data_IF_410123452874
#
_entry.id   IF_410123452874
#
_cell.length_a   1.000
_cell.length_b   1.000
_cell.length_c   1.000
_cell.angle_alpha   90.00
_cell.angle_beta   90.00
_cell.angle_gamma   90.00
#
_symmetry.space_group_name_H-M   'P 1'
#
loop_
_entity.id
_entity.type
_entity.pdbx_description
1 polymer ?
#
# COMPACT_ATOMS: atom_id res chain seq x y z
N UNK A 1 -31.05 26.37 -32.63
CA UNK A 1 -31.10 24.73 -32.56
C UNK A 1 -30.46 24.16 -30.88
N UNK A 2 -31.12 23.43 -31.16
CA UNK A 2 -30.93 22.37 -29.37
C UNK A 2 -30.42 22.77 -28.57
N UNK A 3 -31.63 22.75 -27.56
CA UNK A 3 -31.12 22.33 -25.92
C UNK A 3 -30.94 21.03 -25.54
N UNK A 4 -30.35 20.96 -24.38
CA UNK A 4 -30.44 20.16 -22.96
C UNK A 4 -29.25 20.34 -21.88
N UNK A 5 -29.46 21.03 -20.92
CA UNK A 5 -30.02 20.90 -19.67
C UNK A 5 -29.89 19.40 -18.79
N UNK A 6 -28.76 19.83 -18.10
CA UNK A 6 -28.37 18.05 -17.40
C UNK A 6 -28.93 18.94 -16.03
N UNK A 7 -29.90 18.68 -15.05
CA UNK A 7 -30.67 18.57 -13.83
C UNK A 7 -30.18 17.21 -13.46
N UNK A 8 -29.42 16.74 -12.26
CA UNK A 8 -29.70 16.86 -10.98
C UNK A 8 -31.02 16.49 -10.40
N UNK A 9 -30.74 14.90 -10.03
CA UNK A 9 -32.03 14.29 -9.56
C UNK A 9 -31.74 13.67 -8.27
N UNK A 10 -31.41 14.43 -6.86
CA UNK A 10 -31.26 13.51 -5.85
C UNK A 10 -32.97 13.74 -4.93
N UNK A 11 -33.45 12.90 -4.06
CA UNK A 11 -34.67 12.46 -3.70
C UNK A 11 -35.61 11.50 -4.36
N UNK A 12 -35.58 11.24 -4.24
CA UNK A 12 -37.47 10.23 -3.81
C UNK A 12 -36.93 8.87 -3.30
N UNK A 13 -37.46 8.94 -2.15
CA UNK A 13 -37.37 7.60 -1.40
C UNK A 13 -38.90 7.45 -0.88
N UNK A 14 -39.53 6.30 -1.40
CA UNK A 14 -40.51 5.65 -0.66
C UNK A 14 -41.87 5.06 -1.27
N UNK A 15 -42.51 3.39 -1.52
CA UNK A 15 -43.51 3.12 -2.05
C UNK A 15 -43.40 2.81 -3.37
N UNK A 16 -42.78 1.52 -3.46
CA UNK A 16 -43.92 0.52 -3.99
C UNK A 16 -43.33 -1.25 -4.11
N UNK A 17 -44.11 -2.25 -3.24
CA UNK A 17 -44.16 -3.35 -2.45
C UNK A 17 -44.18 -3.88 -3.83
N UNK A 18 -43.85 -5.38 -3.89
CA UNK A 18 -43.90 -6.38 -4.87
C UNK A 18 -43.56 -6.15 -6.39
N UNK A 19 -42.40 -6.95 -6.77
CA UNK A 19 -42.12 -7.78 -7.67
C UNK A 19 -41.25 -8.67 -7.53
N UNK A 20 -41.78 -10.10 -7.32
CA UNK A 20 -40.80 -11.36 -7.27
C UNK A 20 -40.24 -11.02 -9.05
N UNK A 21 -38.84 -11.19 -8.63
CA UNK A 21 -38.09 -11.66 -10.60
C UNK A 21 -37.39 -12.99 -10.18
N UNK A 22 -37.52 -13.93 -10.07
CA UNK A 22 -36.24 -15.09 -10.13
C UNK A 22 -35.72 -14.97 -11.31
N UNK A 23 -34.48 -14.68 -11.74
CA UNK A 23 -33.70 -15.60 -12.62
C UNK A 23 -33.88 -16.87 -12.49
N UNK A 24 -34.32 -17.58 -13.63
CA UNK A 24 -34.12 -19.02 -14.03
C UNK A 24 -32.60 -19.08 -14.89
N UNK A 25 -32.36 -20.07 -14.34
CA UNK A 25 -31.10 -20.54 -14.62
C UNK A 25 -32.05 -21.93 -15.90
N UNK A 26 -31.89 -21.37 -17.15
CA UNK A 26 -32.79 -22.05 -17.99
C UNK A 26 -31.42 -23.45 -18.76
N UNK A 27 -31.00 -24.36 -18.36
CA UNK A 27 -30.75 -25.70 -19.41
C UNK A 27 -30.43 -26.83 -18.67
N UNK A 28 -30.86 -27.16 -17.56
CA UNK A 28 -30.80 -28.61 -16.66
C UNK A 28 -32.17 -29.14 -16.89
N UNK A 29 -33.33 -28.66 -17.11
CA UNK A 29 -34.75 -29.14 -16.34
C UNK A 29 -35.02 -30.22 -17.69
N UNK A 30 -34.81 -30.14 -19.02
CA UNK A 30 -35.01 -31.20 -20.33
C UNK A 30 -34.07 -32.75 -19.73
N UNK A 31 -32.82 -32.77 -18.82
CA UNK A 31 -32.68 -33.72 -18.26
C UNK A 31 -33.17 -34.66 -16.97
N UNK A 32 -33.59 -33.93 -16.11
CA UNK A 32 -34.18 -33.99 -15.26
C UNK A 32 -35.86 -34.65 -15.51
N UNK A 33 -36.93 -33.87 -16.19
CA UNK A 33 -37.93 -34.25 -16.70
C UNK A 33 -38.05 -35.74 -16.98
N UNK A 34 -36.51 -35.83 -18.44
CA UNK A 34 -36.08 -36.91 -18.86
C UNK A 34 -36.48 -38.71 -17.96
N UNK A 35 -35.30 -37.73 -16.96
CA UNK A 35 -35.18 -38.78 -15.56
C UNK A 35 -36.48 -39.40 -14.87
N UNK A 36 -37.39 -38.83 -14.44
CA UNK A 36 -38.54 -38.30 -13.71
C UNK A 36 -39.55 -39.29 -14.58
N UNK A 37 -39.88 -39.20 -15.93
CA UNK A 37 -40.01 -40.00 -17.03
C UNK A 37 -39.97 -41.66 -17.53
N UNK A 38 -38.67 -41.26 -16.92
CA UNK A 38 -38.26 -42.74 -17.14
C UNK A 38 -38.55 -43.50 -15.90
N UNK A 39 -38.26 -43.03 -14.84
CA UNK A 39 -38.43 -43.53 -13.38
C UNK A 39 -39.87 -44.08 -13.46
N UNK A 40 -40.89 -42.93 -13.91
CA UNK A 40 -42.40 -43.17 -13.31
C UNK A 40 -43.18 -44.18 -14.63
N UNK A 41 -42.26 -44.38 -16.03
CA UNK A 41 -42.42 -45.75 -16.70
C UNK A 41 -41.74 -47.20 -16.32
N UNK A 42 -40.66 -46.90 -15.25
CA UNK A 42 -39.92 -48.16 -14.94
C UNK A 42 -40.91 -48.70 -13.78
N UNK A 43 -41.61 -47.65 -12.79
CA UNK A 43 -42.11 -48.20 -11.51
C UNK A 43 -43.56 -48.51 -12.03
N UNK A 44 -44.30 -47.91 -13.27
CA UNK A 44 -45.43 -48.42 -14.04
C UNK A 44 -45.22 -49.88 -14.12
N UNK A 45 -44.24 -50.37 -15.13
CA UNK A 45 -43.92 -51.26 -15.31
C UNK A 45 -43.66 -52.52 -14.68
N UNK A 46 -43.20 -52.23 -13.08
CA UNK A 46 -43.14 -52.93 -12.23
C UNK A 46 -44.27 -53.27 -11.36
N UNK A 47 -45.09 -52.51 -11.07
CA UNK A 47 -46.79 -52.20 -10.71
C UNK A 47 -47.32 -53.35 -11.87
N UNK A 48 -46.67 -53.42 -13.00
CA UNK A 48 -47.95 -54.27 -14.41
C UNK A 48 -48.02 -55.63 -14.21
N UNK A 49 -46.66 -55.63 -13.74
CA UNK A 49 -46.12 -56.71 -13.52
C UNK A 49 -46.60 -57.76 -12.55
N UNK A 50 -46.58 -56.62 -10.94
CA UNK A 50 -47.09 -57.24 -10.26
C UNK A 50 -48.51 -57.82 -10.10
N UNK A 51 -49.28 -56.92 -10.93
CA UNK A 51 -50.93 -56.73 -11.32
C UNK A 51 -51.38 -58.42 -11.85
N UNK A 52 -50.45 -58.77 -12.92
CA UNK A 52 -50.38 -59.27 -13.34
C UNK A 52 -50.09 -60.78 -13.04
N UNK A 53 -48.71 -61.12 -12.18
CA UNK A 53 -48.89 -62.00 -11.35
C UNK A 53 -49.63 -61.98 -10.17
N UNK A 54 -50.27 -60.99 -9.93
CA UNK A 54 -51.34 -61.08 -8.78
C UNK A 54 -52.58 -61.94 -9.36
N UNK A 55 -53.30 -61.36 -10.21
CA UNK A 55 -54.06 -62.07 -11.40
C UNK A 55 -54.13 -63.39 -11.77
N UNK A 56 -52.49 -64.04 -12.10
CA UNK A 56 -52.21 -65.54 -12.40
C UNK A 56 -52.40 -65.92 -11.52
N UNK A 57 -51.95 -65.51 -9.67
CA UNK A 57 -52.00 -66.54 -8.50
C UNK A 57 -53.31 -66.37 -8.45
N UNK A 58 -54.75 -66.08 -8.40
CA UNK A 58 -55.98 -65.64 -8.08
C UNK A 58 -56.38 -67.04 -8.93
N UNK A 59 -55.66 -67.54 -9.82
CA UNK A 59 -56.14 -68.88 -10.76
C UNK A 59 -56.29 -69.97 -10.20
N UNK A 60 -54.83 -69.92 -9.35
CA UNK A 60 -54.29 -71.20 -9.03
C UNK A 60 -54.53 -71.43 -7.75
N UNK A 61 -55.22 -70.53 -7.01
CA UNK A 61 -55.72 -70.07 -5.53
C UNK A 61 -56.93 -71.11 -5.91
N UNK A 62 -57.69 -71.60 -6.27
CA UNK A 62 -59.46 -72.27 -5.67
C UNK A 62 -59.20 -73.30 -4.91
N UNK A 63 -58.43 -73.37 -3.87
CA UNK A 63 -58.42 -74.69 -3.13
C UNK A 63 -57.48 -74.47 -1.68
N UNK A 64 -57.44 -72.80 -1.63
CA UNK A 64 -56.68 -72.45 0.01
C UNK A 64 -57.82 -71.60 1.02
N UNK A 65 -57.89 -71.71 2.19
CA UNK A 65 -58.88 -71.31 3.12
C UNK A 65 -58.94 -69.61 2.89
N UNK A 66 -59.70 -68.81 2.80
CA UNK A 66 -59.98 -67.61 2.58
C UNK A 66 -59.12 -67.05 3.71
N UNK A 67 -59.13 -66.94 5.17
CA UNK A 67 -58.87 -66.65 6.39
C UNK A 67 -57.12 -66.61 5.95
N UNK A 68 -56.75 -67.61 5.98
CA UNK A 68 -55.32 -67.75 5.54
C UNK A 68 -54.49 -66.77 4.71
N UNK A 69 -55.25 -66.64 3.72
CA UNK A 69 -54.55 -65.69 2.24
C UNK A 69 -55.14 -63.91 3.29
N UNK A 70 -56.36 -63.79 3.91
CA UNK A 70 -56.04 -62.43 4.34
C UNK A 70 -55.05 -62.23 5.48
N UNK A 71 -54.70 -63.09 6.23
CA UNK A 71 -53.50 -63.25 7.15
C UNK A 71 -52.36 -62.69 6.50
N UNK A 72 -51.80 -63.75 5.41
CA UNK A 72 -50.98 -63.77 4.64
C UNK A 72 -51.07 -62.24 4.51
N UNK A 73 -51.91 -61.98 3.43
CA UNK A 73 -52.05 -60.54 2.89
C UNK A 73 -51.67 -59.10 3.89
N UNK A 74 -51.95 -59.87 5.46
CA UNK A 74 -52.31 -58.35 6.20
C UNK A 74 -51.33 -58.69 6.82
N UNK A 75 -50.30 -59.51 7.10
CA UNK A 75 -49.04 -59.42 7.39
C UNK A 75 -47.70 -58.66 6.50
N UNK A 76 -48.28 -59.13 4.96
CA UNK A 76 -47.26 -58.15 4.17
C UNK A 76 -47.70 -57.26 4.00
N UNK A 77 -48.93 -56.24 3.72
CA UNK A 77 -48.65 -55.05 4.21
C UNK A 77 -48.50 -54.45 5.05
N UNK A 78 -48.73 -55.12 6.47
CA UNK A 78 -47.93 -54.31 7.91
C UNK A 78 -46.08 -54.37 7.75
N UNK A 79 -45.77 -55.48 6.77
CA UNK A 79 -44.17 -55.50 6.58
C UNK A 79 -44.09 -54.53 5.62
N UNK A 80 -44.45 -53.86 4.70
CA UNK A 80 -44.83 -53.43 3.56
C UNK A 80 -44.72 -51.78 4.22
N UNK A 81 -45.71 -51.38 4.96
CA UNK A 81 -45.57 -50.10 5.79
C UNK A 81 -44.67 -49.67 6.72
N UNK A 82 -44.28 -50.64 7.29
CA UNK A 82 -43.05 -50.92 8.30
C UNK A 82 -42.22 -50.32 7.04
N UNK A 83 -41.78 -51.15 6.20
CA UNK A 83 -40.51 -50.83 5.31
C UNK A 83 -40.64 -49.22 5.02
N UNK A 84 -41.72 -48.91 4.63
CA UNK A 84 -42.20 -47.37 3.98
C UNK A 84 -41.74 -46.43 5.06
N UNK A 85 -41.88 -46.53 6.24
CA UNK A 85 -41.75 -45.74 7.08
C UNK A 85 -40.29 -45.55 7.69
N UNK A 86 -39.56 -46.90 7.61
CA UNK A 86 -38.49 -46.82 7.67
C UNK A 86 -37.64 -45.97 6.92
N UNK A 87 -38.00 -46.28 5.14
CA UNK A 87 -37.45 -45.78 4.16
C UNK A 87 -37.94 -43.88 4.33
N UNK A 88 -39.10 -43.47 4.97
CA UNK A 88 -39.80 -42.47 5.24
C UNK A 88 -38.89 -41.39 6.36
N UNK A 89 -38.05 -42.00 6.90
CA UNK A 89 -37.38 -41.56 8.31
C UNK A 89 -36.16 -41.53 7.82
N UNK A 90 -35.59 -42.14 7.14
CA UNK A 90 -34.33 -42.06 6.31
C UNK A 90 -34.32 -40.75 5.28
N UNK A 91 -35.15 -40.89 5.08
CA UNK A 91 -35.28 -39.60 4.13
C UNK A 91 -35.45 -38.13 5.08
N UNK A 92 -36.42 -38.10 5.79
CA UNK A 92 -36.73 -37.24 7.13
C UNK A 92 -34.92 -36.61 7.22
N UNK A 93 -34.63 -37.98 7.95
CA UNK A 93 -32.52 -37.47 8.59
C UNK A 93 -31.85 -36.96 7.44
N UNK A 94 -31.96 -36.91 6.11
CA UNK A 94 -31.03 -36.70 5.08
C UNK A 94 -31.17 -35.48 4.65
N UNK A 95 -32.83 -35.18 4.62
CA UNK A 95 -33.27 -33.70 4.75
C UNK A 95 -32.90 -32.63 5.73
N UNK A 96 -33.09 -33.14 7.31
CA UNK A 96 -32.25 -32.35 8.38
C UNK A 96 -30.84 -32.24 8.02
N UNK A 97 -30.61 -33.09 7.46
CA UNK A 97 -28.91 -33.18 7.78
C UNK A 97 -28.51 -32.10 6.33
N UNK A 98 -29.25 -31.97 5.21
CA UNK A 98 -28.84 -31.32 3.94
C UNK A 98 -29.78 -29.86 4.99
N UNK A 99 -30.35 -29.55 5.34
CA UNK A 99 -30.94 -28.37 6.21
C UNK A 99 -29.72 -27.33 6.60
N UNK A 100 -29.39 -28.22 7.75
CA UNK A 100 -27.93 -28.40 8.68
C UNK A 100 -26.77 -27.82 7.73
N UNK A 101 -26.43 -28.59 6.90
CA UNK A 101 -25.84 -28.30 5.46
C UNK A 101 -25.56 -26.75 5.49
N UNK A 102 -26.75 -27.13 4.49
CA UNK A 102 -27.70 -25.37 3.83
C UNK A 102 -27.57 -24.19 4.65
N UNK A 103 -27.53 -24.24 6.24
CA UNK A 103 -27.49 -23.27 6.74
C UNK A 103 -26.18 -23.07 7.04
N UNK A 104 -25.38 -23.68 7.78
CA UNK A 104 -23.95 -23.61 7.60
C UNK A 104 -23.45 -23.13 6.42
N UNK A 105 -23.47 -23.24 5.42
CA UNK A 105 -22.91 -22.54 4.21
C UNK A 105 -23.58 -21.11 4.02
N UNK A 106 -24.57 -21.22 4.24
CA UNK A 106 -25.64 -19.45 4.14
C UNK A 106 -24.50 -18.69 5.36
N UNK A 107 -24.07 -19.55 6.28
CA UNK A 107 -23.49 -18.63 7.54
C UNK A 107 -22.02 -18.66 6.80
N UNK A 108 -21.70 -19.37 6.69
CA UNK A 108 -19.83 -19.06 5.42
C UNK A 108 -19.85 -17.79 4.68
N UNK A 109 -21.03 -18.51 3.76
CA UNK A 109 -21.15 -17.52 3.00
C UNK A 109 -21.34 -15.80 3.35
N UNK A 110 -22.38 -16.00 4.07
CA UNK A 110 -22.12 -14.33 5.09
C UNK A 110 -21.01 -13.60 5.70
N UNK A 111 -20.06 -14.89 6.21
CA UNK A 111 -18.81 -14.51 6.99
C UNK A 111 -17.84 -14.01 6.04
N UNK A 112 -17.90 -14.78 4.74
CA UNK A 112 -16.94 -14.94 3.92
C UNK A 112 -17.11 -13.11 2.87
N UNK A 113 -18.86 -13.09 3.05
CA UNK A 113 -18.94 -11.56 2.50
C UNK A 113 -18.60 -10.47 3.03
N UNK A 114 -18.60 -10.43 4.43
CA UNK A 114 -18.45 -9.24 5.35
C UNK A 114 -16.82 -9.18 5.36
N UNK A 115 -16.12 -10.30 5.42
CA UNK A 115 -14.97 -9.88 5.05
C UNK A 115 -14.03 -9.57 4.00
N UNK A 116 -15.06 -9.67 2.99
CA UNK A 116 -14.64 -9.53 1.62
C UNK A 116 -14.68 -7.94 1.22
N UNK A 117 -16.15 -7.43 1.83
CA UNK A 117 -16.23 -5.87 2.47
C UNK A 117 -15.57 -5.35 3.12
N UNK A 118 -15.32 -6.07 3.80
CA UNK A 118 -13.93 -5.13 5.41
C UNK A 118 -12.31 -4.94 4.44
N UNK A 119 -12.31 -5.81 3.45
CA UNK A 119 -11.21 -6.23 2.72
C UNK A 119 -11.24 -4.85 1.84
N UNK A 120 -12.06 -5.04 0.96
CA UNK A 120 -12.33 -4.23 -0.04
C UNK A 120 -12.36 -2.71 0.78
N UNK A 121 -13.03 -2.15 1.88
CA UNK A 121 -12.93 -1.10 2.45
C UNK A 121 -11.54 -0.73 2.61
N UNK A 122 -10.62 -1.86 3.31
CA UNK A 122 -9.12 -1.28 3.46
C UNK A 122 -8.68 -0.97 2.21
N UNK A 123 -8.31 -1.78 1.17
CA UNK A 123 -7.93 -1.32 0.00
C UNK A 123 -8.61 0.02 -0.43
N UNK A 124 -10.08 0.42 -0.62
CA UNK A 124 -10.56 1.92 -0.40
C UNK A 124 -9.51 2.64 -0.23
N UNK A 125 -9.55 2.72 1.37
CA UNK A 125 -9.08 3.72 2.18
C UNK A 125 -7.37 3.93 1.78
N UNK A 126 -6.41 3.09 1.56
CA UNK A 126 -5.23 2.59 1.37
C UNK A 126 -5.29 3.55 -0.17
N UNK A 127 -6.19 3.79 -1.18
CA UNK A 127 -6.15 3.95 -2.39
C UNK A 127 -6.45 5.53 -1.95
N UNK A 128 -7.33 5.76 -1.81
CA UNK A 128 -7.35 7.24 -1.20
C UNK A 128 -6.34 8.25 -0.19
N UNK A 129 -5.80 7.31 0.48
CA UNK A 129 -4.70 7.82 1.30
C UNK A 129 -3.57 8.04 0.07
N UNK A 130 -3.00 6.92 -0.77
CA UNK A 130 -2.10 7.17 -1.75
C UNK A 130 -2.31 8.50 -2.71
N UNK A 131 -3.60 8.43 -3.51
CA UNK A 131 -4.08 9.75 -3.58
C UNK A 131 -4.02 10.98 -3.37
N UNK A 132 -3.97 10.96 -1.71
CA UNK A 132 -4.07 12.18 -1.16
C UNK A 132 -2.40 12.44 -1.21
N UNK A 133 -1.29 11.77 -0.87
CA UNK A 133 0.37 12.08 -0.96
C UNK A 133 0.31 12.28 -2.54
N UNK A 134 0.43 11.67 -3.34
CA UNK A 134 0.69 12.16 -5.23
C UNK A 134 -0.02 13.50 -5.01
N UNK A 135 -1.43 13.97 -4.65
CA UNK A 135 -1.75 15.45 -4.85
C UNK A 135 -0.86 16.24 -3.92
N UNK A 136 -0.37 16.13 -2.74
CA UNK A 136 0.39 16.64 -1.86
C UNK A 136 1.74 16.69 -2.60
N UNK A 137 2.39 15.85 -3.11
CA UNK A 137 3.50 15.51 -4.05
C UNK A 137 3.65 17.19 -5.32
N UNK A 138 2.66 16.37 -6.17
CA UNK A 138 1.98 17.04 -7.18
C UNK A 138 1.90 19.26 -6.69
N UNK A 139 1.72 19.15 -5.95
CA UNK A 139 1.71 20.31 -4.88
C UNK A 139 2.91 21.01 -4.76
N UNK A 140 4.09 20.26 -4.28
CA UNK A 140 5.29 20.79 -3.83
C UNK A 140 6.00 20.85 -5.45
N UNK A 141 5.83 19.77 -6.22
CA UNK A 141 6.78 19.75 -7.30
C UNK A 141 6.05 20.89 -8.10
N UNK A 142 4.81 21.49 -8.36
CA UNK A 142 4.58 22.39 -9.17
C UNK A 142 5.38 23.78 -8.22
N UNK A 143 5.26 23.50 -7.25
CA UNK A 143 6.08 24.83 -6.07
C UNK A 143 7.23 25.05 -6.62
N UNK A 144 8.02 23.49 -6.40
CA UNK A 144 9.77 23.93 -7.17
C UNK A 144 9.98 24.37 -8.39
N UNK A 145 8.74 23.79 -9.45
CA UNK A 145 8.91 24.07 -10.80
C UNK A 145 8.74 25.55 -11.02
N UNK A 146 8.04 26.39 -10.44
CA UNK A 146 7.66 27.88 -10.58
C UNK A 146 9.15 28.28 -9.31
N UNK A 147 9.50 27.82 -8.49
CA UNK A 147 10.75 28.45 -8.11
C UNK A 147 12.14 28.71 -8.95
N UNK A 148 12.20 27.55 -9.94
CA UNK A 148 13.30 26.83 -10.77
C UNK A 148 12.85 28.10 -11.91
N UNK A 149 11.35 27.98 -12.50
CA UNK A 149 11.09 29.13 -13.51
C UNK A 149 11.47 30.57 -13.44
N UNK A 150 11.00 30.48 -11.83
CA UNK A 150 11.53 32.27 -11.31
C UNK A 150 13.26 32.31 -11.14
N UNK A 151 13.74 31.49 -11.42
CA UNK A 151 15.31 31.63 -10.76
C UNK A 151 16.00 31.55 -12.47
N UNK A 152 15.56 31.03 -13.75
CA UNK A 152 15.99 30.72 -14.77
C UNK A 152 15.52 32.47 -15.76
N UNK A 153 14.21 32.62 -14.90
CA UNK A 153 13.75 34.27 -15.73
C UNK A 153 14.53 35.55 -14.73
N UNK A 154 15.61 34.97 -14.47
CA UNK A 154 16.48 35.82 -13.43
C UNK A 154 16.39 36.63 -11.98
N UNK A 155 15.50 35.96 -12.08
CA UNK A 155 14.91 36.70 -10.00
C UNK A 155 15.77 36.21 -9.32
N UNK A 156 16.11 36.78 -8.55
CA UNK A 156 16.42 36.23 -7.16
C UNK A 156 15.83 35.64 -6.08
N UNK A 157 16.42 34.47 -6.17
CA UNK A 157 15.52 33.72 -5.05
C UNK A 157 14.44 34.51 -3.64
N UNK A 158 13.66 35.10 -3.78
CA UNK A 158 13.01 35.34 -2.40
C UNK A 158 12.61 34.84 -1.82
N UNK A 159 12.16 33.54 -1.77
CA UNK A 159 11.91 32.78 -0.42
C UNK A 159 12.04 31.55 -0.69
N UNK A 160 13.50 31.37 -0.31
CA UNK A 160 13.56 30.16 0.44
C UNK A 160 13.34 29.71 1.60
N UNK A 161 12.73 30.12 2.62
CA UNK A 161 11.82 29.93 3.50
C UNK A 161 10.95 29.26 3.38
N UNK A 162 10.02 28.66 2.40
CA UNK A 162 8.78 28.27 2.21
C UNK A 162 9.06 26.77 1.56
N UNK A 163 10.11 26.44 1.18
CA UNK A 163 10.68 25.29 0.66
C UNK A 163 11.09 24.29 1.65
N UNK A 164 11.63 24.90 3.00
CA UNK A 164 12.36 24.62 4.12
C UNK A 164 11.06 24.34 4.92
N UNK A 165 9.99 25.34 4.77
CA UNK A 165 8.97 25.48 6.13
C UNK A 165 8.43 24.28 5.53
N UNK A 166 8.13 23.53 4.47
CA UNK A 166 7.17 22.37 3.90
C UNK A 166 7.43 20.91 4.13
N UNK A 167 9.17 21.27 3.87
CA UNK A 167 9.67 19.58 4.43
C UNK A 167 9.68 19.63 6.14
N UNK A 168 10.06 20.74 7.13
CA UNK A 168 9.43 20.38 8.71
C UNK A 168 7.95 19.82 9.07
N UNK A 169 7.14 20.17 8.40
CA UNK A 169 5.72 19.45 8.65
C UNK A 169 5.47 18.19 7.83
N UNK A 170 6.31 17.50 7.56
CA UNK A 170 6.26 16.11 6.79
C UNK A 170 6.78 15.57 8.21
N UNK A 171 5.81 14.40 8.48
CA UNK A 171 5.96 13.84 9.07
C UNK A 171 7.11 12.28 8.67
N UNK A 172 7.63 12.77 7.81
CA UNK A 172 8.81 11.66 7.61
C UNK A 172 9.64 11.70 8.36
N UNK A 173 10.13 10.32 9.05
CA UNK A 173 11.02 10.11 10.08
C UNK A 173 11.95 11.14 9.72
N UNK A 174 12.57 11.67 10.46
CA UNK A 174 13.69 12.45 10.75
C UNK A 174 14.82 11.64 9.85
N UNK A 175 14.92 12.20 8.77
CA UNK A 175 15.98 11.69 8.26
C UNK A 175 17.56 12.25 9.24
N UNK A 176 17.59 11.40 9.73
CA UNK A 176 19.04 11.68 10.57
C UNK A 176 20.38 12.14 9.45
N UNK A 177 20.16 13.53 9.00
CA UNK A 177 21.05 13.92 7.55
C UNK A 177 22.49 13.58 8.65
N UNK A 178 23.21 12.72 8.69
CA UNK A 178 24.21 12.67 9.20
C UNK A 178 25.75 13.56 8.23
N UNK A 179 24.53 14.70 7.57
CA UNK A 179 25.67 15.03 6.35
C UNK A 179 25.93 16.63 6.93
N UNK A 180 27.63 16.94 6.91
CA UNK A 180 28.10 17.93 7.56
C UNK A 180 28.49 18.52 6.07
N UNK A 181 27.78 19.67 5.73
CA UNK A 181 28.78 20.71 4.52
C UNK A 181 29.27 21.74 5.48
N UNK A 182 30.37 21.84 4.33
CA UNK A 182 31.17 23.54 4.67
C UNK A 182 31.47 24.01 3.17
N UNK A 183 30.98 24.92 3.40
CA UNK A 183 31.12 26.04 2.08
C UNK A 183 31.59 27.22 2.18
N UNK A 184 32.38 27.28 1.55
CA UNK A 184 33.73 28.62 1.26
C UNK A 184 33.16 29.49 0.20
N UNK A 185 32.37 30.36 0.13
CA UNK A 185 31.63 31.33 -0.71
C UNK A 185 32.82 32.23 -1.58
N UNK A 186 33.53 32.65 -0.63
CA UNK A 186 34.88 33.73 -1.26
C UNK A 186 36.22 34.01 -0.23
N UNK A 187 37.02 34.26 -1.11
CA UNK A 187 38.01 34.87 -0.52
C UNK A 187 38.60 35.70 -0.50
N UNK A 188 39.23 36.74 0.47
CA UNK A 188 39.94 37.92 0.28
C UNK A 188 41.12 37.67 0.73
N UNK A 189 42.17 38.03 -0.11
CA UNK A 189 43.59 38.39 0.54
C UNK A 189 43.83 39.64 0.47
N UNK A 190 44.48 39.85 1.85
CA UNK A 190 44.89 40.95 2.44
C UNK A 190 46.20 41.31 1.89
N UNK A 191 46.44 42.93 1.73
CA UNK A 191 47.77 43.23 1.94
C UNK A 191 48.85 42.60 2.27
N UNK A 192 48.96 41.76 3.71
CA UNK A 192 50.28 40.99 3.60
C UNK A 192 50.50 40.05 3.03
N UNK A 193 49.24 39.15 2.37
CA UNK A 193 49.66 38.01 2.02
C UNK A 193 49.78 38.23 0.62
N UNK A 194 49.49 39.47 -0.21
CA UNK A 194 49.79 39.96 -1.77
C UNK A 194 51.41 40.48 -1.52
N UNK A 195 52.27 41.31 -0.42
CA UNK A 195 53.46 40.93 -0.61
C UNK A 195 54.17 39.48 0.17
N UNK A 196 53.49 38.60 0.61
CA UNK A 196 54.78 37.44 0.92
C UNK A 196 54.28 37.10 -0.55
N UNK A 197 53.35 36.61 -1.52
CA UNK A 197 53.13 36.43 -2.56
C UNK A 197 54.14 36.83 -3.87
N UNK A 198 54.39 37.96 -3.28
CA UNK A 198 55.18 39.05 -4.52
C UNK A 198 54.79 39.07 -5.99
N UNK A 199 53.67 38.98 -5.77
CA UNK A 199 52.34 38.91 -6.91
C UNK A 199 51.33 39.69 -6.67
N UNK A 200 50.80 40.18 -8.05
CA UNK A 200 49.50 41.41 -7.72
C UNK A 200 48.33 40.54 -7.74
N UNK A 201 48.52 39.00 -8.20
CA UNK A 201 47.35 38.20 -8.98
C UNK A 201 48.28 36.45 -8.59
N UNK A 202 48.20 36.33 -7.20
CA UNK A 202 49.06 34.78 -6.90
C UNK A 202 47.82 34.25 -7.47
N UNK A 203 48.20 32.78 -7.64
CA UNK A 203 47.64 31.59 -7.52
C UNK A 203 47.20 30.80 -6.12
N UNK A 204 46.34 30.94 -5.50
CA UNK A 204 46.07 30.03 -4.21
C UNK A 204 45.09 29.13 -4.55
N UNK A 205 44.88 27.92 -3.17
CA UNK A 205 44.09 27.26 -2.92
C UNK A 205 44.16 26.69 -1.35
N UNK A 206 43.30 26.04 -1.18
CA UNK A 206 42.65 26.31 0.55
C UNK A 206 42.85 24.20 0.40
N UNK A 207 43.33 23.99 1.84
CA UNK A 207 43.40 22.29 2.19
C UNK A 207 42.48 22.85 2.88
N UNK A 208 41.92 22.01 2.93
CA UNK A 208 40.57 21.60 4.42
C UNK A 208 41.13 20.24 5.60
N UNK A 209 41.45 20.33 6.59
CA UNK A 209 41.66 18.85 7.41
C UNK A 209 40.57 19.06 8.35
N UNK A 210 39.70 17.90 8.46
CA UNK A 210 38.27 17.95 9.22
C UNK A 210 38.54 16.24 9.95
N UNK A 211 38.35 16.15 11.02
CA UNK A 211 38.68 14.62 11.42
C UNK A 211 39.26 13.61 10.86
N UNK A 212 38.96 12.62 11.04
CA UNK A 212 39.61 11.13 10.25
C UNK A 212 39.22 10.90 8.67
N UNK A 213 38.88 12.40 8.46
CA UNK A 213 38.61 12.51 6.62
C UNK A 213 39.81 12.89 5.60
N UNK A 214 40.10 12.24 4.54
CA UNK A 214 40.57 13.06 3.93
C UNK A 214 41.18 14.18 3.49
N UNK A 215 42.34 14.63 3.36
CA UNK A 215 42.49 16.51 3.10
C UNK A 215 41.90 16.73 1.85
N UNK A 216 40.93 17.70 2.09
CA UNK A 216 40.34 18.08 0.69
C UNK A 216 41.00 19.34 0.39
N UNK A 217 41.12 19.67 -0.78
CA UNK A 217 41.69 20.73 -1.60
C UNK A 217 40.58 21.50 -2.24
N UNK A 218 40.61 22.79 -2.39
CA UNK A 218 39.84 23.86 -3.30
C UNK A 218 40.55 23.45 -4.97
N UNK A 219 39.96 23.84 -6.18
CA UNK A 219 40.90 24.41 -7.13
C UNK A 219 41.80 26.07 -6.74
N UNK A 220 42.46 25.47 -7.76
CA UNK A 220 43.60 26.78 -7.86
C UNK A 220 42.94 28.00 -8.37
N UNK A 221 43.09 29.05 -7.51
CA UNK A 221 42.23 30.29 -8.11
C UNK A 221 43.25 31.23 -8.35
N UNK A 222 42.92 32.48 -8.84
CA UNK A 222 43.97 33.87 -8.99
C UNK A 222 43.82 34.93 -8.93
N UNK A 223 43.77 35.61 -7.77
CA UNK A 223 43.81 36.99 -7.38
C UNK A 223 43.75 37.23 -6.21
N UNK A 224 43.56 38.14 -6.02
CA UNK A 224 43.59 38.89 -4.33
C UNK A 224 41.87 38.88 -3.96
N UNK A 225 40.82 38.96 -4.70
CA UNK A 225 39.69 38.73 -4.38
C UNK A 225 39.29 37.97 -5.17
N UNK A 226 38.48 36.30 -4.49
CA UNK A 226 37.79 35.37 -6.25
C UNK A 226 36.59 34.74 -5.11
N UNK A 227 35.51 34.56 -5.66
CA UNK A 227 34.60 33.72 -5.61
C UNK A 227 34.88 31.92 -6.16
N UNK A 228 35.17 31.06 -4.71
CA UNK A 228 35.30 29.92 -4.43
C UNK A 228 34.35 29.30 -5.01
N UNK A 229 33.04 29.85 -4.41
CA UNK A 229 32.03 28.52 -4.45
C UNK A 229 32.38 26.93 -4.11
N UNK A 230 33.47 26.93 -3.22
CA UNK A 230 33.80 25.45 -2.88
C UNK A 230 32.71 24.74 -1.48
N UNK A 231 32.36 23.66 -2.18
CA UNK A 231 31.22 23.00 -1.12
C UNK A 231 31.76 21.61 -1.51
N UNK A 232 32.14 21.25 0.12
CA UNK A 232 32.69 19.91 0.80
C UNK A 232 31.61 19.14 1.36
N UNK A 233 31.82 18.21 1.29
CA UNK A 233 30.16 17.60 2.27
C UNK A 233 30.78 16.40 3.11
N UNK A 234 30.67 15.90 4.07
CA UNK A 234 30.85 14.83 4.96
C UNK A 234 30.17 14.05 5.41
N UNK A 235 29.84 12.60 4.87
CA UNK A 235 28.99 11.99 5.64
C UNK A 235 29.66 11.42 6.96
N UNK A 236 28.68 11.77 7.97
CA UNK A 236 29.02 11.37 9.38
C UNK A 236 28.70 10.19 9.88
N UNK A 237 29.59 9.94 10.93
CA UNK A 237 28.89 8.53 11.87
C UNK A 237 28.89 9.56 13.50
N UNK A 238 27.89 9.42 14.10
CA UNK A 238 28.05 10.23 15.06
C UNK A 238 28.74 9.17 16.42
N UNK A 239 29.50 9.68 16.27
CA UNK A 239 30.10 8.91 17.29
C UNK A 239 30.77 9.74 18.67
N UNK A 240 31.12 8.87 19.45
CA UNK A 240 31.63 9.44 20.91
C UNK A 240 33.06 9.79 20.96
N UNK A 241 33.68 9.64 19.95
CA UNK A 241 35.37 10.17 19.76
C UNK A 241 34.81 11.40 18.68
N UNK A 242 33.74 11.62 17.88
CA UNK A 242 33.22 12.62 17.03
C UNK A 242 32.96 13.37 17.78
N UNK A 243 31.86 13.24 18.93
CA UNK A 243 31.42 14.75 19.74
C UNK A 243 32.46 14.88 20.87
N UNK A 244 33.32 14.51 21.33
CA UNK A 244 34.76 14.54 21.66
C UNK A 244 35.86 15.62 20.76
N UNK A 245 35.96 15.22 19.49
CA UNK A 245 36.84 16.00 18.77
C UNK A 245 35.65 17.49 18.38
N UNK A 246 34.38 17.12 18.12
CA UNK A 246 33.67 18.80 18.04
C UNK A 246 33.71 19.61 19.61
N UNK A 247 34.24 19.04 20.43
CA UNK A 247 33.87 20.43 21.97
C UNK A 247 35.60 20.36 22.13
N UNK A 248 36.63 19.24 21.73
CA UNK A 248 37.92 19.82 22.18
C UNK A 248 38.66 20.54 21.00
N UNK A 249 38.03 20.41 19.57
CA UNK A 249 38.91 20.53 18.70
C UNK A 249 38.01 21.08 17.34
N UNK A 250 38.67 21.75 16.28
CA UNK A 250 38.07 22.58 15.35
C UNK A 250 38.68 21.82 13.95
N UNK A 251 37.92 22.44 12.91
CA UNK A 251 38.40 21.97 11.14
C UNK A 251 39.37 23.14 11.35
N UNK A 252 40.32 22.27 10.58
CA UNK A 252 41.50 23.32 10.28
C UNK A 252 41.77 23.66 8.64
N UNK A 253 41.58 25.06 8.33
CA UNK A 253 41.72 25.11 7.12
C UNK A 253 42.90 26.21 6.84
N UNK A 254 43.73 25.54 5.79
CA UNK A 254 45.03 25.85 5.43
C UNK A 254 44.95 26.32 3.86
N UNK A 255 45.74 28.16 3.73
CA UNK A 255 45.68 28.73 2.60
C UNK A 255 46.91 28.79 1.91
N UNK A 256 47.11 27.79 0.91
CA UNK A 256 48.62 28.19 0.03
C UNK A 256 48.64 28.78 -0.81
N UNK A 257 50.35 29.48 -1.13
CA UNK A 257 50.42 29.99 -1.99
C UNK A 257 51.02 29.43 -3.18
N UNK A 258 50.98 29.33 -4.48
CA UNK A 258 51.34 28.37 -5.35
C UNK A 258 52.47 29.69 -5.87
N UNK A 259 53.89 29.49 -5.76
CA UNK A 259 55.10 30.28 -6.03
C UNK A 259 55.58 30.37 -7.55
N UNK A 260 55.55 28.51 -7.62
CA UNK A 260 56.25 28.02 -9.10
C UNK A 260 54.88 26.53 -9.35
N UNK A 261 54.99 26.16 -10.54
CA UNK A 261 54.32 24.67 -10.91
C UNK A 261 54.38 23.40 -9.90
N UNK A 262 55.22 24.19 -9.49
CA UNK A 262 56.17 22.44 -7.77
C UNK A 262 55.85 22.94 -6.88
N UNK A 263 55.72 24.23 -6.32
CA UNK A 263 56.35 24.64 -5.17
C UNK A 263 55.09 25.56 -4.73
N UNK A 264 54.35 25.06 -3.74
CA UNK A 264 53.60 25.84 -2.26
C UNK A 264 54.49 26.53 -1.32
N UNK A 265 53.30 27.38 -0.68
CA UNK A 265 53.67 27.82 0.40
C UNK A 265 52.61 28.18 1.34
N UNK A 266 52.62 27.98 2.79
CA UNK A 266 51.78 28.47 3.42
C UNK A 266 51.47 30.04 4.24
N UNK A 267 50.54 29.93 3.03
CA UNK A 267 50.21 31.66 3.89
C UNK A 267 49.79 31.87 5.59
N UNK A 268 48.43 31.31 5.57
CA UNK A 268 47.93 31.27 6.83
C UNK A 268 46.92 29.90 7.05
N UNK A 269 46.63 29.48 8.24
CA UNK A 269 46.30 28.74 9.05
C UNK A 269 44.95 29.32 9.74
N UNK A 270 43.67 28.47 9.43
CA UNK A 270 42.54 29.10 10.73
C UNK A 270 42.27 28.08 11.20
N UNK A 271 41.61 27.79 12.59
CA UNK A 271 40.74 26.41 12.58
C UNK A 271 39.12 27.08 13.31
N UNK A 272 38.27 26.21 12.43
CA UNK A 272 37.08 26.63 12.83
C UNK A 272 36.49 25.87 13.90
N UNK A 273 36.08 26.84 15.16
CA UNK A 273 35.60 26.17 16.25
C UNK A 273 33.90 25.58 16.17
N UNK A 274 34.17 24.36 16.21
CA UNK A 274 32.92 23.65 15.89
C UNK A 274 31.97 23.38 17.21
N UNK A 275 31.97 23.50 18.48
CA UNK A 275 31.82 23.75 19.35
C UNK A 275 30.27 24.24 19.61
N UNK A 276 29.96 25.28 19.00
CA UNK A 276 28.52 25.88 18.57
C UNK A 276 27.87 25.22 17.91
N UNK A 277 28.28 24.11 17.04
CA UNK A 277 27.29 23.23 16.53
C UNK A 277 26.20 22.53 17.95
N UNK A 278 27.16 21.95 18.62
CA UNK A 278 26.75 20.98 19.64
C UNK A 278 25.58 21.69 20.54
N UNK A 279 25.66 23.42 20.69
CA UNK A 279 25.26 23.77 21.20
C UNK A 279 23.45 24.68 20.46
N UNK A 280 23.66 24.39 19.36
CA UNK A 280 22.18 24.58 18.32
C UNK A 280 21.38 23.49 18.69
N UNK A 281 20.63 23.27 20.11
CA UNK A 281 19.90 22.82 20.35
C UNK A 281 18.41 23.68 21.45
N UNK A 282 18.16 24.70 20.47
CA UNK A 282 16.77 25.54 20.53
C UNK A 282 16.60 26.96 20.32
N UNK A 283 16.01 26.33 19.18
CA UNK A 283 14.87 27.95 18.71
C UNK A 283 13.79 27.10 19.56
N UNK A 284 13.70 27.52 21.11
CA UNK A 284 12.43 27.66 21.66
C UNK A 284 11.74 29.37 21.44
N UNK A 285 11.31 28.68 20.61
CA UNK A 285 10.01 30.00 19.84
C UNK A 285 9.39 30.32 21.01
N UNK A 286 9.32 31.28 22.20
CA UNK A 286 8.64 31.84 23.04
C UNK A 286 7.75 32.53 22.17
N UNK A 287 6.55 32.42 22.79
CA UNK A 287 4.87 33.21 22.30
C UNK A 287 4.98 34.08 21.11
#
# INVERSE_FOLDING_TARGET
MEKQNINDDEEEEEENNNKLTTKKPTTTTNKENALLDKLFSDVLSIVEKDVKLIGNKNKIINNVNENEINEINNFRWQKMYEDVYEELEKVRQILLAEHELNNRLREELKQKKIENEDLQAKYLNKLKELESELNRRDIQTSGIERALQSIANGNQILNNNLIYKNIENNNLQQIESTELSLTVSKLILTENCLKFAESQNPAVFIAIEFFDFELQTSQLVNGPEVDLNFTSIFELTISDLFIHYLQTEGMNIELYIVQNEINYKLCSQATIPLKKLLSIKTQTNFR
#
